data_IF_314047763812
#
_entry.id   IF_314047763812
#
_cell.length_a   1.000
_cell.length_b   1.000
_cell.length_c   1.000
_cell.angle_alpha   90.00
_cell.angle_beta   90.00
_cell.angle_gamma   90.00
#
_symmetry.space_group_name_H-M   'P 1'
#
loop_
_entity.id
_entity.type
_entity.pdbx_description
1 polymer ?
#
# COMPACT_ATOMS: atom_id res chain seq x y z
N UNK A 1 33.34 8.56 -17.51
CA UNK A 1 32.33 7.34 -17.31
C UNK A 1 30.95 8.27 -17.52
N UNK A 2 30.67 8.22 -18.81
CA UNK A 2 29.69 9.02 -18.96
C UNK A 2 28.39 8.16 -18.72
N UNK A 3 27.82 7.97 -17.94
CA UNK A 3 26.43 7.13 -17.62
C UNK A 3 25.41 8.43 -17.95
N UNK A 4 25.41 7.52 -19.24
CA UNK A 4 23.95 8.29 -20.80
C UNK A 4 22.96 7.52 -20.32
N UNK A 5 22.10 8.63 -19.16
CA UNK A 5 20.61 8.06 -19.17
C UNK A 5 19.96 7.90 -20.32
N UNK A 6 20.40 6.59 -20.82
CA UNK A 6 19.36 6.48 -22.62
C UNK A 6 17.90 7.44 -21.89
N UNK A 7 17.39 7.61 -23.51
CA UNK A 7 16.45 8.68 -23.12
C UNK A 7 15.12 7.57 -23.62
N UNK A 8 14.99 7.06 -21.88
CA UNK A 8 13.65 6.78 -22.17
C UNK A 8 12.44 7.45 -22.64
N UNK A 9 12.57 7.19 -24.34
CA UNK A 9 11.46 7.59 -25.07
C UNK A 9 10.76 6.55 -25.02
N UNK A 10 9.93 6.24 -24.31
CA UNK A 10 8.62 5.13 -24.48
C UNK A 10 7.44 6.77 -24.61
N UNK A 11 6.86 6.31 -25.82
CA UNK A 11 5.79 7.16 -26.19
C UNK A 11 4.90 6.69 -25.06
N UNK A 12 4.03 8.18 -24.77
CA UNK A 12 3.00 7.74 -23.84
C UNK A 12 1.69 6.63 -24.78
N UNK A 13 0.55 6.08 -24.35
CA UNK A 13 0.04 5.29 -24.89
C UNK A 13 -1.11 5.60 -25.61
N UNK A 14 -1.20 5.50 -27.20
CA UNK A 14 -1.52 6.28 -28.12
C UNK A 14 -3.06 7.06 -27.90
N UNK A 15 -4.07 6.31 -26.78
CA UNK A 15 -5.26 6.91 -26.21
C UNK A 15 -5.17 7.81 -25.07
N UNK A 16 -4.03 7.22 -24.31
CA UNK A 16 -3.72 8.66 -23.37
C UNK A 16 -3.37 10.18 -23.63
N UNK A 17 -2.21 9.88 -24.92
CA UNK A 17 -2.21 10.87 -25.13
C UNK A 17 -3.01 11.84 -26.51
N UNK A 18 -3.55 11.00 -26.84
CA UNK A 18 -5.27 11.71 -27.28
C UNK A 18 -5.79 12.28 -26.29
N UNK A 19 -6.23 11.25 -25.02
CA UNK A 19 -6.85 12.36 -24.09
C UNK A 19 -6.04 13.66 -23.63
N UNK A 20 -5.09 13.54 -23.12
CA UNK A 20 -4.13 14.94 -22.77
C UNK A 20 -4.41 16.12 -23.79
N UNK A 21 -4.08 15.57 -25.40
CA UNK A 21 -3.82 16.71 -26.70
C UNK A 21 -5.97 16.95 -26.24
N UNK A 22 -6.77 16.35 -26.07
CA UNK A 22 -7.62 17.01 -26.26
C UNK A 22 -8.03 17.88 -25.20
N UNK A 23 -7.39 17.64 -23.89
CA UNK A 23 -7.66 18.24 -22.52
C UNK A 23 -6.56 19.30 -22.80
N UNK A 24 -5.78 19.60 -23.42
CA UNK A 24 -4.41 20.91 -23.39
C UNK A 24 -5.56 21.48 -23.97
N UNK A 25 -6.00 21.19 -25.57
CA UNK A 25 -6.98 22.04 -26.70
C UNK A 25 -7.82 23.15 -25.66
N UNK A 26 -9.12 22.05 -24.90
CA UNK A 26 -10.27 22.54 -24.06
C UNK A 26 -9.76 23.55 -23.54
N UNK A 27 -8.41 23.46 -22.57
CA UNK A 27 -8.17 24.42 -21.62
C UNK A 27 -7.38 25.34 -22.13
N UNK A 28 -7.10 25.56 -23.48
CA UNK A 28 -5.95 26.16 -24.68
C UNK A 28 -4.44 26.26 -23.16
N UNK A 29 -4.13 25.62 -22.85
CA UNK A 29 -3.00 25.38 -22.43
C UNK A 29 -1.84 24.21 -23.09
N UNK A 30 -0.19 24.73 -23.26
CA UNK A 30 0.38 23.71 -23.63
C UNK A 30 0.63 22.17 -23.30
N UNK A 31 0.61 20.92 -23.85
CA UNK A 31 0.14 19.57 -23.27
C UNK A 31 1.35 19.39 -22.48
N UNK A 32 2.52 19.85 -22.55
CA UNK A 32 3.94 19.62 -21.46
C UNK A 32 3.23 19.87 -20.13
N UNK A 33 2.75 20.90 -20.14
CA UNK A 33 1.97 21.57 -18.74
C UNK A 33 1.39 20.56 -17.73
N UNK A 34 0.43 19.73 -18.95
CA UNK A 34 -0.53 18.54 -18.25
C UNK A 34 0.26 17.58 -18.08
N UNK A 35 1.03 16.89 -18.82
CA UNK A 35 1.92 15.85 -18.79
C UNK A 35 2.84 16.53 -17.39
N UNK A 36 3.60 17.18 -16.96
CA UNK A 36 4.05 17.88 -15.78
C UNK A 36 3.43 17.45 -14.68
N UNK A 37 2.00 17.84 -14.59
CA UNK A 37 1.29 17.97 -13.30
C UNK A 37 0.61 16.17 -13.53
N UNK A 38 0.57 16.16 -14.55
CA UNK A 38 0.28 14.39 -14.52
C UNK A 38 0.72 13.35 -13.67
N UNK A 39 2.42 13.64 -14.36
CA UNK A 39 3.21 12.85 -13.04
C UNK A 39 3.48 13.70 -11.97
N UNK A 40 3.13 14.72 -11.63
CA UNK A 40 3.53 15.31 -9.79
C UNK A 40 1.99 14.38 -9.34
N UNK A 41 0.92 14.74 -9.97
CA UNK A 41 -0.25 13.72 -8.77
C UNK A 41 0.12 12.41 -8.83
N UNK A 42 0.25 11.30 -9.98
CA UNK A 42 0.93 10.38 -9.87
C UNK A 42 1.54 10.29 -9.00
N UNK A 43 2.90 10.84 -8.84
CA UNK A 43 3.91 10.49 -7.10
C UNK A 43 3.34 10.89 -6.42
N UNK A 44 2.28 11.99 -5.78
CA UNK A 44 1.87 12.23 -5.00
C UNK A 44 0.78 10.84 -4.39
N UNK A 45 -0.27 10.47 -5.66
CA UNK A 45 -0.72 9.06 -5.39
C UNK A 45 -0.05 8.02 -4.70
N UNK A 46 1.13 7.63 -5.50
CA UNK A 46 2.08 6.52 -5.30
C UNK A 46 2.13 6.68 -3.73
N UNK A 47 3.02 7.61 -3.11
CA UNK A 47 3.26 8.39 -1.85
C UNK A 47 2.57 8.03 -0.89
N UNK A 48 0.72 8.45 -1.08
CA UNK A 48 0.34 8.07 -0.30
C UNK A 48 -0.40 6.56 -0.47
N UNK A 49 -0.24 6.14 -1.61
CA UNK A 49 -0.68 4.53 -1.40
C UNK A 49 0.23 3.65 -1.02
N UNK A 50 1.67 3.86 -0.47
CA UNK A 50 2.81 3.46 0.12
C UNK A 50 2.46 3.79 1.40
N UNK A 51 2.11 5.03 1.78
CA UNK A 51 1.99 5.37 3.09
C UNK A 51 0.54 4.27 3.62
N UNK A 52 -0.37 4.43 3.08
CA UNK A 52 -2.25 3.86 3.10
C UNK A 52 -1.39 2.12 3.59
N UNK A 53 -1.04 1.58 2.29
CA UNK A 53 -0.52 0.10 2.58
C UNK A 53 0.41 0.18 3.77
N UNK A 54 1.54 0.37 3.92
CA UNK A 54 2.40 0.43 4.65
C UNK A 54 1.43 0.18 6.44
N UNK A 55 0.67 1.07 6.34
CA UNK A 55 -0.19 1.06 7.80
C UNK A 55 -1.40 0.17 7.95
N UNK A 56 -1.85 -0.11 6.99
CA UNK A 56 -2.88 -1.29 6.40
C UNK A 56 -1.92 -2.60 6.87
N UNK A 57 -0.82 -2.79 6.62
CA UNK A 57 -0.31 -3.85 6.86
C UNK A 57 0.37 -3.68 8.30
N UNK A 58 0.50 -2.77 8.77
CA UNK A 58 1.46 -2.40 10.57
C UNK A 58 0.18 -2.89 11.05
N UNK A 59 -1.40 -2.65 11.15
CA UNK A 59 -2.25 -2.54 11.95
C UNK A 59 -2.70 -4.03 11.83
N UNK A 60 -2.67 -4.45 10.50
CA UNK A 60 -2.78 -6.11 10.58
C UNK A 60 -2.45 -6.95 11.30
N UNK A 61 -0.89 -6.82 11.39
CA UNK A 61 0.47 -7.78 12.22
C UNK A 61 -0.07 -7.14 13.49
N UNK A 62 -0.32 -6.14 14.10
CA UNK A 62 -0.40 -5.77 15.46
C UNK A 62 -2.18 -6.93 16.05
N UNK A 63 -2.78 -6.65 15.03
CA UNK A 63 -4.44 -7.63 15.38
C UNK A 63 -4.15 -9.07 15.16
N UNK A 64 -3.08 -9.27 14.33
CA UNK A 64 -2.60 -10.90 14.69
C UNK A 64 -1.81 -11.25 15.65
N UNK A 65 -1.34 -10.57 15.90
CA UNK A 65 -0.03 -10.73 17.33
C UNK A 65 -1.20 -10.51 18.59
N UNK A 66 -2.25 -9.49 18.45
CA UNK A 66 -2.88 -9.50 19.65
C UNK A 66 -4.02 -10.80 20.01
N UNK A 67 -4.50 -11.56 18.56
CA UNK A 67 -4.93 -12.30 18.50
C UNK A 67 -4.57 -13.31 18.96
N UNK A 68 -3.03 -14.10 18.63
CA UNK A 68 -2.24 -14.75 18.85
C UNK A 68 -2.06 -14.53 20.61
N UNK A 69 -1.80 -13.97 21.03
CA UNK A 69 -1.75 -13.72 22.43
C UNK A 69 -2.35 -14.02 23.37
N UNK A 70 -3.69 -13.73 22.86
CA UNK A 70 -4.55 -13.80 23.56
C UNK A 70 -5.90 -15.39 23.43
N UNK A 71 -4.84 -16.43 22.56
CA UNK A 71 -5.28 -17.53 22.05
C UNK A 71 -4.30 -18.29 23.10
N UNK A 72 -2.95 -17.94 23.37
CA UNK A 72 -2.14 -18.32 24.08
C UNK A 72 -2.48 -18.27 25.90
N UNK A 73 -2.57 -17.09 25.89
CA UNK A 73 -3.48 -17.16 27.43
C UNK A 73 -4.61 -17.61 27.66
N UNK A 74 -5.56 -18.09 26.71
CA UNK A 74 -7.04 -18.97 27.09
C UNK A 74 -6.43 -20.18 26.78
N UNK A 75 -5.76 -20.66 26.27
CA UNK A 75 -4.94 -22.36 25.91
C UNK A 75 -4.38 -22.75 27.35
N UNK A 76 -3.67 -21.72 27.83
CA UNK A 76 -2.92 -22.09 29.03
C UNK A 76 -3.81 -22.13 30.04
N UNK A 77 -4.81 -21.06 30.20
CA UNK A 77 -6.02 -20.50 31.46
C UNK A 77 -6.76 -22.31 31.43
N UNK A 78 -6.89 -22.89 30.16
CA UNK A 78 -7.92 -23.89 29.99
C UNK A 78 -6.60 -25.17 30.68
N UNK A 79 -5.32 -25.28 30.07
CA UNK A 79 -4.92 -26.31 30.52
C UNK A 79 -4.60 -26.18 32.29
N UNK A 80 -4.52 -25.24 32.74
CA UNK A 80 -4.88 -24.94 34.28
C UNK A 80 -5.92 -25.39 34.80
N UNK A 81 -7.09 -25.22 34.67
CA UNK A 81 -8.29 -25.56 34.75
C UNK A 81 -8.61 -27.01 35.01
N UNK A 82 -7.97 -27.78 34.03
CA UNK A 82 -8.32 -28.89 33.73
C UNK A 82 -7.52 -29.48 34.64
N UNK A 83 -5.80 -29.22 34.74
CA UNK A 83 -5.32 -30.16 35.26
C UNK A 83 -5.42 -29.66 37.09
N UNK A 84 -6.04 -28.33 37.84
CA UNK A 84 -6.46 -28.52 39.19
C UNK A 84 -7.74 -29.55 38.90
N UNK A 85 -8.83 -29.69 38.25
CA UNK A 85 -10.39 -30.39 38.49
C UNK A 85 -9.64 -31.98 38.42
N UNK A 86 -8.43 -32.57 37.91
CA UNK A 86 -7.89 -34.20 38.09
C UNK A 86 -7.34 -33.61 39.43
N UNK A 87 -6.58 -33.11 39.91
CA UNK A 87 -6.11 -33.31 41.10
C UNK A 87 -7.01 -33.31 42.56
N UNK A 88 -8.21 -32.79 42.72
CA UNK A 88 -9.60 -33.17 43.29
C UNK A 88 -10.29 -34.28 43.58
N UNK A 89 -9.92 -35.02 42.50
CA UNK A 89 -10.85 -36.92 42.52
C UNK A 89 -9.74 -37.60 42.42
N UNK A 90 -8.55 -37.52 42.67
CA UNK A 90 -7.36 -38.33 43.31
C UNK A 90 -7.18 -38.65 45.01
#
# INVERSE_FOLDING_TARGET
MNEGRDPFVSSLASHLNMRLTRLAEEREIPLERLLDKSVELLLEYMEDNELINYYVKLNNVEAINKNNDSFSKAGRSLRKTSLKTLSYHG
#
